data_IF_758010678978
#
_entry.id   IF_758010678978
#
_cell.length_a   1.000
_cell.length_b   1.000
_cell.length_c   1.000
_cell.angle_alpha   90.00
_cell.angle_beta   90.00
_cell.angle_gamma   90.00
#
_symmetry.space_group_name_H-M   'P 1'
#
loop_
_entity.id
_entity.type
_entity.pdbx_description
1 polymer ?
#
# COMPACT_ATOMS: atom_id res chain seq x y z
N UNK A 1 1.22 33.06 -14.27
CA UNK A 1 2.60 32.12 -15.48
C UNK A 1 1.84 30.89 -15.73
N UNK A 2 0.88 30.17 -15.40
CA UNK A 2 -0.32 29.37 -16.25
C UNK A 2 -0.54 29.61 -17.36
N UNK A 3 -1.34 31.05 -17.45
CA UNK A 3 -1.93 31.42 -18.48
C UNK A 3 -0.64 31.75 -19.99
N UNK A 4 0.73 32.25 -19.62
CA UNK A 4 1.10 32.41 -20.26
C UNK A 4 2.49 31.18 -20.64
N UNK A 5 1.99 29.72 -20.10
CA UNK A 5 2.79 28.64 -20.01
C UNK A 5 2.04 27.73 -21.03
N UNK A 6 0.09 27.96 -20.93
CA UNK A 6 -0.93 27.19 -21.49
C UNK A 6 -1.38 28.37 -22.33
N UNK A 7 -1.28 28.39 -23.39
CA UNK A 7 -1.96 28.93 -24.77
C UNK A 7 -3.46 28.88 -25.27
N UNK A 8 -3.95 27.69 -24.72
CA UNK A 8 -5.15 27.87 -24.70
C UNK A 8 -6.07 26.73 -23.58
N UNK A 9 -5.37 27.40 -22.46
CA UNK A 9 -6.16 27.28 -21.05
C UNK A 9 -7.43 27.61 -21.21
N UNK A 10 -8.69 27.03 -21.14
CA UNK A 10 -9.62 27.61 -20.74
C UNK A 10 -10.80 27.17 -19.55
N UNK A 11 -10.17 26.21 -18.86
CA UNK A 11 -11.06 25.77 -17.87
C UNK A 11 -9.71 25.42 -16.97
N UNK A 12 -9.98 25.59 -15.57
CA UNK A 12 -9.09 24.78 -14.21
C UNK A 12 -10.23 24.13 -13.23
N UNK A 13 -10.00 23.01 -13.26
CA UNK A 13 -10.26 21.96 -12.30
C UNK A 13 -9.92 22.37 -10.88
N UNK A 14 -10.30 22.23 -9.79
CA UNK A 14 -9.79 22.52 -8.68
C UNK A 14 -10.81 21.99 -7.45
N UNK A 15 -10.08 21.14 -6.64
CA UNK A 15 -10.98 20.61 -5.56
C UNK A 15 -11.68 21.90 -4.39
N UNK A 16 -12.69 21.44 -3.64
CA UNK A 16 -13.04 22.42 -2.73
C UNK A 16 -12.22 23.18 -1.76
N UNK A 17 -10.97 22.68 -1.21
CA UNK A 17 -10.22 22.63 -0.47
C UNK A 17 -8.67 23.23 -1.01
N UNK A 18 -9.10 23.60 -2.50
CA UNK A 18 -7.87 24.43 -2.84
C UNK A 18 -7.20 25.69 -2.58
N UNK A 19 -5.71 25.71 -2.49
CA UNK A 19 -5.26 26.90 -2.93
C UNK A 19 -3.64 26.62 -3.38
N UNK A 20 -3.08 27.97 -3.00
CA UNK A 20 -2.00 28.14 -3.58
C UNK A 20 -1.04 29.40 -3.64
N UNK A 21 0.07 29.73 -4.08
CA UNK A 21 0.94 30.60 -3.77
C UNK A 21 1.69 30.77 -2.40
N UNK A 22 2.48 30.92 -1.91
CA UNK A 22 3.25 31.65 -0.76
C UNK A 22 2.50 30.96 0.56
N UNK A 23 2.58 30.10 1.37
CA UNK A 23 1.89 30.12 2.40
C UNK A 23 0.28 29.63 2.24
N UNK A 24 0.21 29.79 1.03
CA UNK A 24 -1.61 29.34 0.68
C UNK A 24 -2.24 30.76 0.65
N UNK A 25 -2.00 31.52 0.19
CA UNK A 25 -1.98 33.16 0.19
C UNK A 25 -3.63 33.12 -0.76
N UNK A 26 -3.45 32.25 -1.77
CA UNK A 26 -4.56 32.39 -2.94
C UNK A 26 -5.30 30.76 -2.99
N UNK A 27 -6.84 31.36 -3.31
CA UNK A 27 -7.92 30.49 -2.56
C UNK A 27 -8.82 30.15 -4.25
N UNK A 28 -10.17 29.72 -3.92
CA UNK A 28 -10.71 29.60 -5.00
C UNK A 28 -11.07 30.93 -5.74
N UNK A 29 -11.31 31.90 -4.67
CA UNK A 29 -12.01 33.55 -5.32
C UNK A 29 -10.78 33.96 -6.06
N UNK A 30 -9.34 34.14 -5.37
CA UNK A 30 -8.24 34.74 -5.90
C UNK A 30 -8.38 34.15 -7.26
N UNK A 31 -8.35 32.59 -7.29
CA UNK A 31 -7.98 32.17 -8.98
C UNK A 31 -9.27 32.09 -9.76
N UNK A 32 -10.24 33.03 -9.77
CA UNK A 32 -11.20 33.41 -10.39
C UNK A 32 -11.46 34.68 -10.67
N UNK A 33 -10.70 35.30 -9.85
CA UNK A 33 -10.15 37.34 -10.10
C UNK A 33 -9.04 36.81 -11.30
N UNK A 34 -7.85 36.37 -11.16
CA UNK A 34 -6.82 35.94 -11.88
C UNK A 34 -7.11 35.24 -13.49
N UNK A 35 -7.76 34.52 -13.21
CA UNK A 35 -8.39 33.83 -14.89
C UNK A 35 -9.43 33.99 -14.82
N UNK A 36 -9.14 34.60 -16.17
CA UNK A 36 -10.56 34.94 -17.24
C UNK A 36 -11.34 33.21 -17.86
N UNK A 37 -10.97 31.98 -17.76
CA UNK A 37 -11.41 31.00 -18.14
C UNK A 37 -12.59 30.59 -16.77
N UNK A 38 -13.20 29.18 -17.46
CA UNK A 38 -13.93 28.59 -16.27
C UNK A 38 -13.02 28.20 -15.28
N UNK A 39 -13.47 28.20 -14.00
CA UNK A 39 -12.95 27.85 -12.90
C UNK A 39 -14.79 26.46 -12.61
N UNK A 40 -14.09 25.10 -12.28
CA UNK A 40 -14.72 24.52 -11.99
C UNK A 40 -14.23 23.97 -10.41
N UNK A 41 -15.37 23.65 -9.34
CA UNK A 41 -14.93 23.27 -8.07
C UNK A 41 -15.80 22.42 -8.03
N UNK A 42 -14.97 20.87 -7.69
CA UNK A 42 -15.23 19.73 -7.04
C UNK A 42 -15.40 19.39 -5.81
N UNK A 43 -16.84 19.28 -5.52
CA UNK A 43 -16.85 19.32 -3.76
C UNK A 43 -16.93 18.22 -3.32
N UNK A 44 -16.34 18.02 -2.24
CA UNK A 44 -16.05 17.34 -1.05
C UNK A 44 -17.08 15.87 -0.96
N UNK A 45 -15.41 14.43 -1.48
CA UNK A 45 -16.49 13.56 -1.58
C UNK A 45 -16.52 12.46 -0.44
N UNK A 46 -17.23 11.84 0.16
CA UNK A 46 -16.70 11.44 1.19
C UNK A 46 -17.26 9.59 1.52
N UNK A 47 -16.59 8.77 2.31
CA UNK A 47 -16.78 7.84 2.20
C UNK A 47 -17.30 7.69 3.75
N UNK A 48 -18.79 6.95 3.96
CA UNK A 48 -19.74 7.31 5.10
C UNK A 48 -19.57 8.56 5.35
N UNK A 49 -19.51 9.33 6.91
CA UNK A 49 -19.30 10.45 7.04
C UNK A 49 -18.02 11.28 6.96
N UNK A 50 -16.76 10.26 6.62
CA UNK A 50 -15.52 10.56 6.62
C UNK A 50 -15.13 11.30 5.00
N UNK A 51 -14.83 12.09 5.32
CA UNK A 51 -13.89 13.18 3.88
C UNK A 51 -12.99 12.33 3.45
N UNK A 52 -12.94 11.95 1.68
CA UNK A 52 -11.93 11.53 1.24
C UNK A 52 -10.86 12.39 1.08
N UNK A 53 -9.56 12.05 2.08
CA UNK A 53 -8.38 12.77 1.88
C UNK A 53 -6.96 11.81 1.96
N UNK A 54 -6.33 12.05 0.93
CA UNK A 54 -4.79 11.69 1.27
C UNK A 54 -4.42 11.01 2.53
N UNK A 55 -4.28 12.66 3.38
CA UNK A 55 -4.13 12.10 4.69
C UNK A 55 -4.98 11.12 5.64
N UNK A 56 -6.31 11.09 5.37
CA UNK A 56 -7.08 10.37 5.98
C UNK A 56 -6.80 8.87 5.44
N UNK A 57 -7.05 8.68 4.30
CA UNK A 57 -6.38 7.62 3.33
C UNK A 57 -5.02 6.43 4.23
N UNK A 58 -3.67 7.53 4.10
CA UNK A 58 -2.49 6.92 4.63
C UNK A 58 -2.46 6.75 6.36
N UNK A 59 -3.64 7.40 6.90
CA UNK A 59 -3.87 7.19 8.71
C UNK A 59 -4.15 5.53 8.61
N UNK A 60 -5.21 5.50 7.76
CA UNK A 60 -6.29 3.82 7.68
C UNK A 60 -4.87 2.91 7.25
N UNK A 61 -3.92 3.26 6.50
CA UNK A 61 -2.92 1.93 6.15
C UNK A 61 -2.32 2.00 6.95
N UNK A 62 -1.59 3.17 7.98
CA UNK A 62 -0.16 3.37 8.59
C UNK A 62 -1.08 2.24 10.12
N UNK A 63 -2.46 2.71 10.24
CA UNK A 63 -3.09 1.72 11.22
C UNK A 63 -3.45 0.00 10.79
N UNK A 64 -3.13 -0.63 9.77
CA UNK A 64 -3.36 -1.32 9.62
C UNK A 64 -4.99 -1.71 8.75
N UNK A 65 -5.78 -0.74 8.69
CA UNK A 65 -7.48 -0.39 8.52
C UNK A 65 -7.12 -0.63 7.04
N UNK A 66 -6.51 -1.72 5.91
CA UNK A 66 -6.71 -1.66 5.24
C UNK A 66 -7.88 -1.57 4.01
N UNK A 67 -8.75 -1.91 4.53
CA UNK A 67 -9.90 -2.64 3.83
C UNK A 67 -10.93 -0.69 4.06
N UNK A 68 -10.67 -0.43 4.90
CA UNK A 68 -11.04 0.96 5.04
C UNK A 68 -10.54 1.73 3.70
N UNK A 69 -9.07 1.85 3.79
CA UNK A 69 -8.31 2.75 2.70
C UNK A 69 -8.90 2.20 1.32
N UNK A 70 -8.75 1.03 1.15
CA UNK A 70 -9.16 0.40 0.25
C UNK A 70 -10.75 0.87 -0.49
N UNK A 71 -11.86 0.92 0.25
CA UNK A 71 -12.70 1.31 -0.12
C UNK A 71 -12.81 2.52 -0.72
N UNK A 72 -12.07 3.56 0.25
CA UNK A 72 -12.05 5.06 0.17
C UNK A 72 -11.12 5.49 -1.39
N UNK A 73 -9.92 4.31 -1.80
CA UNK A 73 -9.41 4.44 -2.90
C UNK A 73 -9.98 4.01 -3.91
N UNK A 74 -11.24 3.24 -3.68
CA UNK A 74 -12.05 2.40 -4.69
C UNK A 74 -11.19 1.27 -5.41
N UNK A 75 -10.13 0.97 -4.94
CA UNK A 75 -9.42 -0.22 -5.28
C UNK A 75 -8.34 -0.75 -3.80
N UNK A 76 -7.85 -1.99 -4.05
CA UNK A 76 -6.75 -2.38 -2.83
C UNK A 76 -5.63 -1.53 -3.13
N UNK A 77 -4.87 -0.87 -2.43
CA UNK A 77 -3.86 -0.41 -1.96
C UNK A 77 -2.70 -1.38 -2.20
N UNK A 78 -1.61 -1.02 -3.21
CA UNK A 78 -0.87 -1.28 -3.69
C UNK A 78 0.69 -0.71 -3.60
N UNK A 79 1.72 -1.90 -3.26
CA UNK A 79 3.06 -1.63 -3.48
C UNK A 79 3.93 -2.05 -4.77
N UNK A 80 5.18 -1.71 -4.83
CA UNK A 80 6.12 -2.19 -5.91
C UNK A 80 7.26 -2.42 -5.38
N UNK A 81 7.98 -3.21 -5.57
CA UNK A 81 9.33 -2.99 -5.29
C UNK A 81 10.26 -4.57 -6.31
N UNK A 82 11.43 -4.17 -5.84
CA UNK A 82 12.63 -5.32 -6.71
C UNK A 82 12.88 -6.90 -5.41
N UNK A 83 12.44 -7.38 -6.52
CA UNK A 83 12.62 -9.21 -5.78
C UNK A 83 14.51 -9.22 -5.36
N UNK A 84 15.02 -9.14 -4.23
CA UNK A 84 16.29 -9.17 -3.62
C UNK A 84 16.58 -10.44 -3.01
N UNK A 85 17.73 -10.96 -3.53
CA UNK A 85 18.53 -12.14 -2.34
C UNK A 85 18.18 -12.24 -0.96
N UNK A 86 17.19 -12.96 -0.52
CA UNK A 86 17.20 -13.25 0.98
C UNK A 86 18.85 -13.60 1.46
N UNK A 87 18.18 -13.29 2.79
CA UNK A 87 19.36 -14.01 3.87
C UNK A 87 20.05 -15.63 3.89
N UNK A 88 18.55 -15.92 2.68
CA UNK A 88 19.01 -17.81 3.20
C UNK A 88 18.67 -17.91 4.42
N UNK A 89 17.99 -17.37 5.01
CA UNK A 89 17.42 -17.64 6.76
C UNK A 89 15.98 -18.13 6.66
N UNK A 90 15.44 -18.18 5.61
CA UNK A 90 14.36 -19.48 5.05
C UNK A 90 15.04 -20.86 5.52
N UNK A 91 15.11 -20.67 6.28
CA UNK A 91 15.85 -22.23 7.04
C UNK A 91 14.50 -23.21 6.14
N UNK A 92 15.02 -24.58 6.12
CA UNK A 92 14.24 -25.55 5.13
C UNK A 92 12.75 -26.17 5.98
N UNK A 93 12.76 -25.64 7.48
CA UNK A 93 11.58 -25.45 8.14
C UNK A 93 10.74 -24.67 8.03
N UNK A 94 10.96 -23.21 7.33
CA UNK A 94 9.97 -22.61 7.21
C UNK A 94 9.63 -22.67 5.30
N UNK A 95 8.42 -21.74 5.10
CA UNK A 95 7.56 -21.67 3.97
C UNK A 95 8.80 -19.98 2.93
N UNK A 96 8.61 -21.10 1.42
CA UNK A 96 9.99 -20.01 0.65
C UNK A 96 8.83 -18.50 0.53
N UNK A 97 9.75 -17.47 0.88
CA UNK A 97 9.19 -15.55 0.94
C UNK A 97 10.12 -15.74 -0.21
N UNK A 98 9.49 -14.88 -1.02
CA UNK A 98 10.09 -13.65 -1.91
C UNK A 98 10.92 -12.33 -0.88
N UNK A 99 11.71 -11.72 -0.97
CA UNK A 99 12.08 -10.73 0.01
C UNK A 99 12.15 -9.23 -1.03
N UNK A 100 11.45 -8.70 -0.65
CA UNK A 100 11.11 -7.36 -1.85
C UNK A 100 11.75 -5.89 -0.87
N UNK A 101 12.21 -5.45 -1.86
CA UNK A 101 12.89 -4.06 -1.78
C UNK A 101 11.97 -3.18 -2.57
N UNK A 102 10.99 -2.51 -1.53
CA UNK A 102 10.37 -1.60 -1.93
C UNK A 102 10.84 -0.42 -2.04
N UNK A 103 9.91 0.44 -2.98
CA UNK A 103 10.55 2.01 -3.63
C UNK A 103 9.19 2.49 -3.37
N UNK A 104 9.92 4.05 -2.99
CA UNK A 104 9.35 5.01 -2.38
C UNK A 104 7.61 5.07 -1.87
N UNK A 105 7.13 3.60 -1.56
CA UNK A 105 5.69 3.65 -0.73
C UNK A 105 5.38 3.73 0.50
N UNK A 106 4.41 4.37 1.07
CA UNK A 106 3.95 4.20 2.45
C UNK A 106 3.64 2.64 2.70
N UNK A 107 4.64 1.87 3.50
CA UNK A 107 4.28 1.20 3.93
C UNK A 107 3.26 0.83 5.10
N UNK A 108 2.28 0.13 4.71
CA UNK A 108 1.12 -0.24 6.11
C UNK A 108 1.86 -0.51 6.89
N UNK A 109 1.33 -0.73 8.65
CA UNK A 109 0.98 -1.34 9.42
C UNK A 109 1.93 -2.28 9.67
N UNK A 110 2.96 -2.44 10.64
CA UNK A 110 3.75 -3.61 10.54
C UNK A 110 2.69 -4.97 11.02
N UNK A 111 2.98 -6.18 10.38
CA UNK A 111 2.06 -7.48 10.76
C UNK A 111 2.00 -8.42 9.20
N UNK A 112 1.00 -9.01 9.43
CA UNK A 112 0.83 -10.27 8.59
C UNK A 112 -0.56 -9.84 7.50
N UNK A 113 -0.12 -9.87 6.49
CA UNK A 113 -1.53 -9.18 5.56
C UNK A 113 -2.15 -10.83 4.71
N UNK A 114 -3.25 -10.89 3.91
CA UNK A 114 -3.81 -11.68 3.09
C UNK A 114 -3.15 -10.75 1.86
N UNK A 115 -2.89 -10.91 1.03
CA UNK A 115 -2.59 -10.21 -0.23
C UNK A 115 -2.79 -11.08 -1.58
N UNK A 116 -2.22 -10.29 -2.52
CA UNK A 116 -2.00 -10.68 -3.86
C UNK A 116 -1.23 -10.21 -4.38
N UNK A 117 0.43 -11.01 -4.79
CA UNK A 117 1.20 -10.72 -5.45
C UNK A 117 1.55 -11.43 -7.38
N UNK A 118 1.59 -9.61 -7.85
CA UNK A 118 1.80 -9.54 -9.35
C UNK A 118 3.35 -10.30 -9.43
N UNK A 119 2.99 -11.70 -10.60
CA UNK A 119 4.42 -12.23 -10.92
C UNK A 119 4.25 -11.84 -12.40
N UNK A 120 4.90 -11.21 -13.32
CA UNK A 120 4.73 -11.51 -14.71
C UNK A 120 3.76 -10.08 -14.50
N UNK A 121 2.89 -10.97 -15.80
CA UNK A 121 0.65 -10.25 -16.07
C UNK A 121 -0.41 -11.50 -14.94
N UNK A 122 0.40 -12.04 -14.06
CA UNK A 122 -0.83 -12.48 -13.37
C UNK A 122 -0.47 -12.26 -12.41
N UNK A 123 -1.89 -12.49 -11.51
CA UNK A 123 -2.05 -12.08 -9.51
C UNK A 123 -2.32 -13.18 -8.92
N UNK A 124 -1.26 -13.74 -7.47
CA UNK A 124 -1.49 -14.78 -7.17
C UNK A 124 -1.92 -14.71 -5.43
N UNK A 125 -2.50 -15.66 -5.14
CA UNK A 125 -2.82 -15.26 -3.53
C UNK A 125 -1.50 -15.17 -2.95
N UNK A 126 -1.82 -14.64 -1.79
CA UNK A 126 -0.48 -14.33 -1.25
C UNK A 126 -0.73 -14.14 0.29
N UNK A 127 0.33 -14.40 1.00
CA UNK A 127 0.30 -13.46 2.50
C UNK A 127 1.86 -12.95 2.51
N UNK A 128 1.65 -11.97 3.28
CA UNK A 128 2.97 -11.11 3.07
C UNK A 128 3.24 -10.50 4.64
N UNK A 129 4.69 -10.43 4.82
CA UNK A 129 4.80 -10.15 6.48
C UNK A 129 5.66 -8.76 6.46
N UNK A 130 5.00 -7.47 6.41
CA UNK A 130 5.87 -6.30 6.97
C UNK A 130 6.21 -5.87 8.34
N UNK A 131 7.47 -6.23 8.61
CA UNK A 131 7.84 -5.22 9.65
C UNK A 131 9.39 -6.01 10.33
N UNK A 132 9.59 -5.62 11.47
CA UNK A 132 11.16 -6.26 11.87
C UNK A 132 10.63 -7.65 12.22
N UNK A 133 11.98 -8.84 11.96
CA UNK A 133 12.12 -9.96 12.00
C UNK A 133 12.41 -10.39 13.75
N UNK A 134 11.34 -10.14 14.80
CA UNK A 134 11.37 -9.85 15.91
C UNK A 134 12.16 -11.18 16.59
N UNK A 135 11.79 -12.57 16.21
CA UNK A 135 11.59 -13.82 15.99
C UNK A 135 13.05 -14.30 15.54
N UNK A 136 13.83 -13.83 14.94
CA UNK A 136 14.88 -13.78 14.26
C UNK A 136 15.79 -12.99 14.46
N UNK A 137 16.24 -12.12 13.29
CA UNK A 137 17.15 -11.18 13.29
C UNK A 137 17.36 -9.76 13.66
N UNK A 138 15.60 -9.28 13.74
CA UNK A 138 15.35 -8.28 14.31
C UNK A 138 15.44 -7.41 12.97
N UNK A 139 15.69 -7.15 11.99
CA UNK A 139 15.34 -6.50 10.47
C UNK A 139 14.66 -6.47 9.73
N UNK A 140 14.58 -5.42 9.66
CA UNK A 140 13.20 -4.56 8.85
C UNK A 140 13.37 -5.24 7.36
N UNK A 141 11.64 -6.44 6.83
CA UNK A 141 11.52 -6.98 5.93
C UNK A 141 9.90 -7.03 5.39
N UNK A 142 10.07 -6.64 4.24
CA UNK A 142 8.89 -6.70 3.59
C UNK A 142 8.89 -8.44 2.57
N UNK A 143 8.07 -9.32 2.79
CA UNK A 143 8.17 -10.59 2.39
C UNK A 143 6.55 -10.87 2.21
N UNK A 144 6.74 -11.62 0.94
CA UNK A 144 5.82 -11.98 0.54
C UNK A 144 5.87 -14.05 0.04
N UNK A 145 4.71 -14.87 0.74
CA UNK A 145 5.02 -15.92 0.16
C UNK A 145 3.79 -16.38 -0.77
N UNK A 146 4.01 -16.65 -2.07
CA UNK A 146 2.85 -17.22 -2.79
C UNK A 146 1.71 -18.26 -2.60
N UNK A 147 0.61 -18.62 -2.23
CA UNK A 147 0.12 -19.65 -1.68
C UNK A 147 -0.04 -20.43 -2.89
N UNK A 148 -0.19 -21.96 -2.69
CA UNK A 148 -0.57 -23.32 -3.18
C UNK A 148 0.85 -23.18 -4.61
N UNK A 149 1.97 -22.72 -4.38
CA UNK A 149 2.66 -22.32 -5.77
C UNK A 149 4.14 -22.32 -5.43
N UNK A 150 5.18 -22.91 -6.08
CA UNK A 150 6.08 -22.54 -5.74
C UNK A 150 6.80 -22.05 -7.17
N UNK A 151 7.56 -20.63 -6.99
CA UNK A 151 7.66 -19.75 -8.25
C UNK A 151 9.15 -20.06 -8.37
N UNK A 152 9.84 -21.00 -9.63
CA UNK A 152 11.02 -20.57 -9.88
C UNK A 152 11.16 -19.59 -10.74
N UNK A 153 12.70 -18.73 -11.31
CA UNK A 153 12.48 -17.83 -12.10
C UNK A 153 12.10 -16.39 -11.36
N UNK A 154 12.50 -15.94 -10.70
CA UNK A 154 12.03 -15.11 -9.89
C UNK A 154 11.95 -13.69 -11.00
N UNK A 155 11.04 -13.08 -11.27
CA UNK A 155 10.96 -11.48 -11.99
C UNK A 155 11.74 -10.56 -11.05
N UNK A 156 12.50 -9.25 -11.68
CA UNK A 156 13.43 -8.90 -10.84
C UNK A 156 12.34 -7.60 -9.95
N UNK A 157 10.80 -7.47 -10.81
CA UNK A 157 10.29 -6.75 -9.62
C UNK A 157 8.94 -7.20 -9.86
N UNK A 158 8.24 -6.94 -8.73
CA UNK A 158 6.95 -7.36 -8.22
C UNK A 158 5.83 -6.37 -7.59
N UNK A 159 4.37 -6.26 -7.46
CA UNK A 159 3.59 -6.01 -6.82
C UNK A 159 2.51 -6.53 -6.04
N UNK A 160 2.41 -5.85 -4.78
CA UNK A 160 1.70 -6.32 -3.64
C UNK A 160 0.45 -5.72 -3.53
N UNK A 161 -0.85 -6.34 -4.04
CA UNK A 161 -1.87 -5.83 -3.00
C UNK A 161 -2.40 -6.60 -1.77
N UNK A 162 -2.32 -4.96 -0.91
CA UNK A 162 -3.04 -5.22 0.13
C UNK A 162 -4.70 -5.48 0.35
N UNK A 163 -5.56 -7.08 0.84
CA UNK A 163 -6.19 -7.02 0.96
C UNK A 163 -7.17 -7.18 2.08
N UNK A 164 -6.37 -7.60 3.20
CA UNK A 164 -6.95 -8.01 4.30
C UNK A 164 -5.52 -7.92 5.67
N UNK A 165 -5.50 -6.83 6.51
CA UNK A 165 -4.47 -7.27 7.54
C UNK A 165 -5.10 -8.65 8.64
N UNK A 166 -4.40 -9.40 8.76
CA UNK A 166 -4.60 -10.72 9.38
C UNK A 166 -4.14 -10.54 11.11
N UNK A 167 -3.29 -9.99 11.51
CA UNK A 167 -2.56 -9.53 12.83
C UNK A 167 -1.12 -8.68 12.70
N UNK A 168 -1.19 -8.72 13.81
CA UNK A 168 0.31 -7.85 14.05
C UNK A 168 1.09 -8.78 14.64
N UNK A 169 2.81 -8.33 13.88
CA UNK A 169 3.55 -8.74 14.47
C UNK A 169 3.96 -9.55 16.24
N UNK A 170 4.24 -10.49 15.98
CA UNK A 170 4.63 -10.58 17.57
C UNK A 170 6.01 -11.67 17.65
N UNK A 171 6.82 -11.95 18.81
CA UNK A 171 7.87 -12.34 19.32
C UNK A 171 7.01 -14.03 19.44
N UNK A 172 8.26 -14.98 19.00
CA UNK A 172 7.73 -16.04 19.73
C UNK A 172 9.04 -16.81 20.41
N UNK A 173 8.61 -17.69 21.28
CA UNK A 173 9.69 -17.72 22.31
C UNK A 173 10.52 -19.31 21.18
N UNK A 174 9.74 -19.94 20.24
CA UNK A 174 10.83 -20.82 19.83
C UNK A 174 10.61 -21.20 18.33
N UNK A 175 10.99 -21.42 17.59
CA UNK A 175 10.74 -21.80 15.87
C UNK A 175 9.98 -22.48 15.34
N UNK A 176 9.25 -23.45 16.35
CA UNK A 176 8.08 -24.63 16.34
C UNK A 176 6.87 -23.63 16.03
N UNK A 177 6.55 -22.74 17.24
CA UNK A 177 5.59 -22.14 17.66
C UNK A 177 5.44 -20.81 16.64
N UNK A 178 6.64 -20.39 15.79
CA UNK A 178 6.32 -19.48 14.53
C UNK A 178 5.81 -19.99 13.49
N UNK A 179 6.56 -21.49 13.04
CA UNK A 179 6.53 -22.25 12.35
C UNK A 179 4.42 -22.69 12.08
N UNK A 180 4.11 -22.95 13.42
CA UNK A 180 2.37 -23.17 13.39
C UNK A 180 1.83 -22.22 13.19
N UNK A 181 2.27 -20.85 13.84
CA UNK A 181 1.78 -19.57 13.22
C UNK A 181 1.50 -19.26 11.89
N UNK A 182 2.71 -19.69 11.16
CA UNK A 182 3.08 -19.16 9.58
C UNK A 182 1.68 -19.96 9.15
N UNK A 183 1.40 -20.85 9.50
CA UNK A 183 0.93 -21.99 8.89
C UNK A 183 -1.18 -21.71 8.98
N UNK A 184 -1.16 -21.18 10.25
CA UNK A 184 -2.41 -20.55 10.65
C UNK A 184 -2.51 -19.36 9.69
N UNK A 185 -1.61 -18.19 9.61
CA UNK A 185 -1.70 -17.47 8.45
C UNK A 185 -1.93 -17.55 7.13
N UNK A 186 -1.23 -18.30 6.59
CA UNK A 186 -1.50 -19.16 5.15
C UNK A 186 -2.97 -19.48 5.24
N UNK A 187 -3.83 -20.17 5.90
CA UNK A 187 -5.06 -20.89 6.22
C UNK A 187 -5.83 -19.72 6.49
N UNK A 188 -5.82 -18.92 7.18
CA UNK A 188 -6.36 -17.58 7.44
C UNK A 188 -6.59 -16.33 6.40
N UNK A 189 -5.13 -16.35 5.83
CA UNK A 189 -4.84 -15.80 4.18
C UNK A 189 -6.05 -16.66 3.19
N UNK A 190 -5.91 -17.65 2.81
CA UNK A 190 -7.11 -18.36 2.31
C UNK A 190 -8.31 -18.40 2.07
N UNK A 191 -8.86 -18.04 3.39
CA UNK A 191 -10.23 -17.86 3.70
C UNK A 191 -10.67 -16.96 3.27
N UNK A 192 -10.07 -15.56 3.43
CA UNK A 192 -10.21 -14.11 3.78
C UNK A 192 -9.72 -13.86 1.68
N UNK A 193 -9.53 -14.13 0.65
CA UNK A 193 -8.96 -13.99 -0.26
C UNK A 193 -9.36 -15.25 -1.68
#
# INVERSE_FOLDING_TARGET
MLVKNFKGLEEIVVGYDFGFGRDKSGNISTLEEFFKGSVTVVEMIKYEDTAIHSRVIKNYIREGKIREANKMLSRSYQIGGNVIKGQGLGSKRFVPTLNIDVIEYLLPKEGIYATQTKIGDTWHKSVSFIGHRVSTDGKFAVETHIIDKEIHGVEDFVEIKFEHFIRENRKFENLDDLKDQIDKDIQKAKELI
#
